data_IF_960353533358
#
_entry.id   IF_960353533358
#
_cell.length_a   1.000
_cell.length_b   1.000
_cell.length_c   1.000
_cell.angle_alpha   90.00
_cell.angle_beta   90.00
_cell.angle_gamma   90.00
#
_symmetry.space_group_name_H-M   'P 1'
#
loop_
_entity.id
_entity.type
_entity.pdbx_description
1 polymer ?
#
# COMPACT_ATOMS: atom_id res chain seq x y z
N UNK A 1 64.69 -4.94 -6.29
CA UNK A 1 63.09 -5.47 -5.08
C UNK A 1 62.13 -4.81 -5.30
N UNK A 2 62.83 -3.37 -3.98
CA UNK A 2 61.68 -2.14 -3.65
C UNK A 2 60.81 -1.68 -4.48
N UNK A 3 61.09 -1.77 -5.66
CA UNK A 3 60.22 -0.89 -6.93
C UNK A 3 59.69 -1.62 -7.76
N UNK A 4 59.39 -3.04 -7.69
CA UNK A 4 59.05 -4.04 -8.22
C UNK A 4 57.17 -4.52 -6.91
N UNK A 5 58.15 -4.26 -5.57
CA UNK A 5 56.91 -4.38 -4.11
C UNK A 5 56.26 -3.06 -3.81
N UNK A 6 56.97 -1.91 -4.60
CA UNK A 6 55.93 -0.66 -4.34
C UNK A 6 55.15 -0.55 -5.89
N UNK A 7 55.25 -1.40 -7.16
CA UNK A 7 54.63 -1.66 -7.57
C UNK A 7 52.95 -2.66 -7.74
N UNK A 8 53.32 -3.57 -7.33
CA UNK A 8 52.88 -4.74 -6.72
C UNK A 8 51.42 -4.19 -5.77
N UNK A 9 51.92 -3.27 -4.82
CA UNK A 9 51.12 -3.10 -3.95
C UNK A 9 50.13 -1.65 -4.03
N UNK A 10 50.48 -0.73 -5.11
CA UNK A 10 49.97 -0.34 -5.93
C UNK A 10 49.00 -0.76 -6.62
N UNK A 11 49.50 -1.56 -7.63
CA UNK A 11 48.54 -2.65 -8.43
C UNK A 11 47.07 -3.30 -7.62
N UNK A 12 47.57 -3.58 -6.58
CA UNK A 12 46.95 -3.99 -5.35
C UNK A 12 45.77 -3.61 -4.92
N UNK A 13 46.53 -2.22 -4.18
CA UNK A 13 45.11 -1.12 -4.15
C UNK A 13 44.27 -0.63 -4.67
N UNK A 14 44.44 0.19 -6.43
CA UNK A 14 44.02 0.21 -7.51
C UNK A 14 42.69 -1.03 -7.56
N UNK A 15 43.02 -1.80 -7.72
CA UNK A 15 41.97 -3.21 -7.88
C UNK A 15 41.00 -3.26 -6.79
N UNK A 16 41.69 -3.04 -5.27
CA UNK A 16 40.97 -3.89 -3.83
C UNK A 16 39.99 -2.12 -3.90
N UNK A 17 40.30 -1.14 -3.73
CA UNK A 17 39.93 -0.01 -2.85
C UNK A 17 39.11 1.05 -4.30
N UNK A 18 40.37 1.53 -5.20
CA UNK A 18 39.49 2.18 -5.92
C UNK A 18 38.60 1.67 -6.98
N UNK A 19 38.21 0.32 -7.34
CA UNK A 19 37.43 -0.09 -8.31
C UNK A 19 35.87 -0.40 -8.08
N UNK A 20 35.72 -0.52 -6.65
CA UNK A 20 35.05 -0.66 -5.52
C UNK A 20 33.96 0.22 -5.27
N UNK A 21 34.75 1.57 -4.65
CA UNK A 21 34.59 2.43 -4.59
C UNK A 21 33.85 3.29 -5.98
N UNK A 22 34.59 3.07 -7.12
CA UNK A 22 33.98 3.55 -8.28
C UNK A 22 33.12 3.56 -8.93
N UNK A 23 32.61 2.03 -8.86
CA UNK A 23 31.46 1.23 -8.99
C UNK A 23 30.17 1.63 -7.79
N UNK A 24 30.81 1.37 -6.48
CA UNK A 24 29.42 2.26 -6.04
C UNK A 24 29.15 3.72 -5.81
N UNK A 25 30.27 4.52 -6.15
CA UNK A 25 29.76 5.92 -6.76
C UNK A 25 28.76 6.28 -8.20
N UNK A 26 29.26 5.48 -8.83
CA UNK A 26 28.65 5.16 -10.27
C UNK A 26 27.43 4.63 -10.02
N UNK A 27 27.59 3.81 -8.96
CA UNK A 27 25.73 2.46 -8.51
C UNK A 27 25.08 3.84 -8.60
N UNK A 28 25.17 4.59 -7.16
CA UNK A 28 24.41 5.48 -6.47
C UNK A 28 24.45 7.01 -7.36
N UNK A 29 25.33 7.06 -8.53
CA UNK A 29 25.12 8.52 -9.49
C UNK A 29 24.01 8.05 -10.05
N UNK A 30 23.72 6.59 -10.58
CA UNK A 30 23.19 6.02 -11.80
C UNK A 30 21.57 5.64 -10.88
N UNK A 31 21.56 5.26 -9.95
CA UNK A 31 20.33 5.65 -9.10
C UNK A 31 19.75 6.42 -8.70
N UNK A 32 20.74 7.66 -8.54
CA UNK A 32 20.14 8.93 -8.20
C UNK A 32 19.41 9.81 -9.70
N UNK A 33 20.31 9.18 -10.55
CA UNK A 33 19.94 10.02 -11.84
C UNK A 33 18.75 9.23 -12.50
N UNK A 34 17.86 8.28 -12.05
CA UNK A 34 16.99 7.61 -12.33
C UNK A 34 15.98 8.13 -11.50
N UNK A 35 16.11 8.05 -10.10
CA UNK A 35 15.06 8.77 -9.00
C UNK A 35 15.19 10.16 -9.62
N UNK A 36 16.25 10.90 -10.23
CA UNK A 36 16.04 12.51 -10.46
C UNK A 36 15.31 12.06 -11.88
N UNK A 37 15.36 11.49 -13.11
CA UNK A 37 15.12 11.35 -14.51
C UNK A 37 13.63 11.63 -14.16
N UNK A 38 13.39 13.08 -15.07
CA UNK A 38 11.82 13.45 -14.49
C UNK A 38 10.79 12.56 -15.78
N UNK A 39 10.22 11.78 -14.87
CA UNK A 39 8.44 11.93 -15.11
C UNK A 39 8.38 13.62 -15.01
N UNK A 40 8.16 14.34 -15.91
CA UNK A 40 7.65 15.72 -15.45
C UNK A 40 5.96 15.69 -15.21
N UNK A 41 5.45 14.79 -15.93
CA UNK A 41 4.09 13.61 -15.17
C UNK A 41 3.65 13.12 -13.83
N UNK A 42 4.76 12.76 -13.00
CA UNK A 42 4.48 12.42 -11.67
C UNK A 42 4.89 13.64 -11.02
N UNK A 43 6.19 14.23 -11.43
CA UNK A 43 6.00 15.57 -10.96
C UNK A 43 4.98 16.64 -10.49
N UNK A 44 4.21 15.94 -11.31
CA UNK A 44 2.70 17.04 -11.31
C UNK A 44 1.29 16.22 -10.54
N UNK A 45 2.01 14.86 -10.50
CA UNK A 45 1.21 14.12 -9.94
C UNK A 45 1.20 13.32 -8.07
N UNK A 46 1.19 13.63 -7.72
CA UNK A 46 0.72 13.95 -5.73
C UNK A 46 1.13 12.28 -5.86
N UNK A 47 2.40 11.63 -5.55
CA UNK A 47 2.47 10.31 -5.15
C UNK A 47 1.12 9.65 -3.91
N UNK A 48 0.79 10.31 -3.66
CA UNK A 48 -0.77 9.98 -2.65
C UNK A 48 -1.88 9.70 -3.51
N UNK A 49 -1.83 9.67 -5.04
CA UNK A 49 -2.80 9.06 -5.93
C UNK A 49 -2.56 7.40 -5.87
N UNK A 50 -1.27 6.97 -5.65
CA UNK A 50 -0.86 5.46 -5.81
C UNK A 50 -1.36 4.87 -4.35
N UNK A 51 -0.96 5.56 -2.89
CA UNK A 51 -1.38 5.19 -1.88
C UNK A 51 -2.81 5.04 -1.56
N UNK A 52 -3.76 5.95 -2.74
CA UNK A 52 -5.33 6.80 -2.51
C UNK A 52 -6.01 5.20 -3.59
N UNK A 53 -4.95 4.10 -3.62
CA UNK A 53 -5.40 2.92 -5.14
C UNK A 53 -7.08 1.99 -4.08
N UNK A 54 -6.71 2.10 -2.67
CA UNK A 54 -7.42 1.54 -1.94
C UNK A 54 -9.23 2.31 -1.55
N UNK A 55 -8.64 3.69 -1.44
CA UNK A 55 -9.76 4.51 -1.12
C UNK A 55 -10.36 4.45 -2.14
N UNK A 56 -9.70 4.85 -4.04
CA UNK A 56 -10.66 5.23 -4.80
C UNK A 56 -11.14 3.67 -4.86
N UNK A 57 -11.11 2.23 -4.88
CA UNK A 57 -11.67 1.04 -4.70
C UNK A 57 -13.08 0.77 -3.89
N UNK A 58 -13.13 1.40 -2.72
CA UNK A 58 -14.01 1.60 -1.53
C UNK A 58 -15.49 1.87 -2.28
N UNK A 59 -15.74 3.11 -2.75
CA UNK A 59 -17.03 3.32 -3.42
C UNK A 59 -17.29 2.39 -4.37
N UNK A 60 -16.95 1.83 -5.17
CA UNK A 60 -16.92 1.31 -6.11
C UNK A 60 -17.80 -0.14 -5.22
N UNK A 61 -16.70 -0.79 -4.44
CA UNK A 61 -17.67 -1.80 -3.81
C UNK A 61 -18.72 -1.50 -2.85
N UNK A 62 -18.82 -0.05 -2.43
CA UNK A 62 -19.87 0.05 -1.70
C UNK A 62 -21.42 0.23 -2.40
N UNK A 63 -20.72 0.65 -3.94
CA UNK A 63 -21.60 0.72 -4.82
C UNK A 63 -22.59 -0.40 -5.29
N UNK A 64 -21.97 -1.71 -5.42
CA UNK A 64 -22.09 -2.90 -5.64
C UNK A 64 -22.98 -3.29 -4.88
N UNK A 65 -22.45 -3.07 -3.51
CA UNK A 65 -23.15 -3.54 -2.54
C UNK A 65 -24.80 -3.22 -2.22
N UNK A 66 -24.59 -1.61 -2.55
CA UNK A 66 -25.98 -0.85 -2.47
C UNK A 66 -27.00 -1.73 -3.31
N UNK A 67 -26.06 -1.92 -4.87
CA UNK A 67 -27.21 -2.33 -5.72
C UNK A 67 -27.54 -3.29 -5.42
N UNK A 68 -27.06 -4.63 -5.18
CA UNK A 68 -27.19 -5.70 -5.22
C UNK A 68 -28.59 -5.91 -3.68
N UNK A 69 -28.42 -5.39 -2.62
CA UNK A 69 -29.71 -5.18 -1.48
C UNK A 69 -30.85 -4.52 -2.24
N UNK A 70 -30.61 -3.54 -3.07
CA UNK A 70 -31.77 -2.74 -3.67
C UNK A 70 -32.01 -3.04 -5.02
N UNK A 71 -31.65 -4.43 -5.77
CA UNK A 71 -31.64 -4.51 -7.59
C UNK A 71 -33.63 -4.74 -7.16
N UNK A 72 -33.70 -5.15 -6.48
CA UNK A 72 -35.53 -4.93 -7.01
C UNK A 72 -35.86 -3.38 -7.02
N UNK A 73 -36.29 -2.88 -6.23
CA UNK A 73 -35.88 -1.33 -6.08
C UNK A 73 -35.70 -0.64 -7.49
N UNK A 74 -34.56 -1.12 -8.06
CA UNK A 74 -33.89 -0.22 -9.35
C UNK A 74 -34.41 -1.20 -10.34
N UNK A 75 -34.64 -1.90 -10.70
CA UNK A 75 -35.70 -2.36 -11.83
C UNK A 75 -36.95 -2.24 -11.42
N UNK A 76 -37.84 -1.89 -10.54
CA UNK A 76 -39.23 -1.39 -10.07
C UNK A 76 -39.44 0.21 -10.90
N UNK A 77 -37.97 0.84 -10.78
CA UNK A 77 -37.83 2.26 -11.34
C UNK A 77 -37.23 2.53 -12.50
N UNK A 78 -37.34 1.50 -12.80
CA UNK A 78 -36.26 1.15 -14.15
C UNK A 78 -34.92 2.41 -14.65
N UNK A 79 -34.41 2.10 -13.09
CA UNK A 79 -33.14 3.25 -12.53
C UNK A 79 -31.88 2.09 -13.31
N UNK A 80 -31.67 1.26 -13.92
CA UNK A 80 -30.81 0.18 -13.63
C UNK A 80 -29.72 1.07 -14.99
N UNK A 81 -30.00 1.64 -16.41
CA UNK A 81 -28.77 2.49 -16.98
C UNK A 81 -28.02 3.34 -15.91
N UNK A 82 -28.99 4.25 -15.09
CA UNK A 82 -28.21 5.17 -14.36
C UNK A 82 -26.87 4.42 -13.43
N UNK A 83 -27.69 3.55 -12.89
CA UNK A 83 -26.73 2.68 -11.99
C UNK A 83 -25.57 2.03 -12.72
N UNK A 84 -25.57 1.66 -13.86
CA UNK A 84 -24.85 1.01 -14.91
C UNK A 84 -23.69 2.03 -15.19
N UNK A 85 -24.34 3.46 -15.47
CA UNK A 85 -23.37 4.22 -15.78
C UNK A 85 -22.73 5.18 -15.03
N UNK A 86 -23.19 4.71 -13.66
CA UNK A 86 -22.42 5.47 -12.50
C UNK A 86 -21.14 4.17 -11.76
N UNK A 87 -21.50 3.18 -11.92
CA UNK A 87 -20.82 2.02 -11.92
C UNK A 87 -19.42 2.13 -12.73
N UNK A 88 -19.69 2.36 -14.21
CA UNK A 88 -18.62 2.62 -15.09
C UNK A 88 -17.66 3.56 -14.63
N UNK A 89 -18.15 4.60 -14.22
CA UNK A 89 -17.46 5.90 -13.90
C UNK A 89 -16.66 5.51 -12.33
N UNK A 90 -17.14 5.17 -11.45
CA UNK A 90 -16.48 4.77 -10.21
C UNK A 90 -15.72 3.67 -10.97
N UNK A 91 -15.41 2.76 -11.44
CA UNK A 91 -14.95 1.74 -12.01
C UNK A 91 -13.67 2.54 -12.90
N UNK A 92 -13.70 3.20 -13.77
CA UNK A 92 -12.31 4.06 -14.44
C UNK A 92 -11.74 4.71 -13.23
N UNK A 93 -12.74 5.55 -12.43
CA UNK A 93 -11.75 6.43 -11.30
C UNK A 93 -10.68 5.37 -10.35
N UNK A 94 -11.39 4.11 -10.04
CA UNK A 94 -10.76 2.70 -9.36
C UNK A 94 -9.72 2.64 -10.23
N UNK A 95 -9.47 2.37 -11.56
CA UNK A 95 -8.68 2.12 -12.40
C UNK A 95 -7.33 2.96 -12.62
N UNK A 96 -7.48 4.54 -12.79
CA UNK A 96 -6.67 5.48 -12.88
C UNK A 96 -5.33 4.76 -12.00
N UNK A 97 -5.59 4.70 -10.71
CA UNK A 97 -4.15 4.62 -10.16
C UNK A 97 -3.34 3.57 -10.52
N UNK A 98 -3.81 2.65 -10.62
CA UNK A 98 -3.36 1.21 -11.01
C UNK A 98 -2.61 1.47 -12.22
N UNK A 99 -3.07 1.90 -13.21
CA UNK A 99 -2.86 2.18 -14.67
C UNK A 99 -2.08 3.18 -14.57
N UNK A 100 -1.62 4.29 -14.08
CA UNK A 100 -0.34 5.04 -13.20
C UNK A 100 0.81 4.59 -12.95
N UNK A 101 0.48 3.43 -11.98
CA UNK A 101 0.90 2.57 -11.48
C UNK A 101 2.20 1.80 -12.75
N UNK A 102 1.72 0.87 -13.65
CA UNK A 102 1.88 0.58 -14.33
C UNK A 102 2.78 0.72 -15.62
N UNK A 103 2.27 2.26 -15.83
CA UNK A 103 2.99 3.41 -16.64
C UNK A 103 4.43 3.68 -16.29
N UNK A 104 4.66 4.19 -14.80
CA UNK A 104 5.83 3.94 -14.36
C UNK A 104 6.73 3.00 -14.35
N UNK A 105 5.99 2.03 -13.79
CA UNK A 105 6.91 0.63 -13.50
C UNK A 105 7.61 0.07 -14.89
N UNK A 106 6.91 0.38 -16.11
CA UNK A 106 7.20 0.31 -17.61
C UNK A 106 8.15 1.40 -17.70
N UNK A 107 8.12 3.00 -17.51
CA UNK A 107 8.91 3.84 -17.82
C UNK A 107 10.19 3.77 -17.32
N UNK A 108 10.38 2.84 -15.66
CA UNK A 108 11.15 2.88 -15.04
C UNK A 108 12.33 1.55 -15.41
N UNK A 109 11.86 0.78 -16.09
CA UNK A 109 12.31 -0.40 -16.74
C UNK A 109 12.93 0.07 -17.82
N UNK A 110 12.22 0.97 -19.15
CA UNK A 110 12.57 1.36 -19.97
C UNK A 110 13.84 2.38 -19.96
N UNK A 111 14.15 3.12 -19.19
CA UNK A 111 15.05 4.10 -18.24
C UNK A 111 16.52 2.79 -17.59
N UNK A 112 15.96 1.77 -17.00
CA UNK A 112 17.69 1.34 -16.45
C UNK A 112 18.02 0.49 -17.66
N UNK A 113 16.92 -0.05 -18.34
CA UNK A 113 17.62 -0.74 -19.99
C UNK A 113 18.47 -0.09 -20.88
N UNK A 114 18.18 1.37 -20.94
CA UNK A 114 18.47 2.26 -21.43
C UNK A 114 20.13 2.46 -21.18
N UNK A 115 19.79 2.65 -19.61
CA UNK A 115 21.28 2.92 -19.14
C UNK A 115 21.94 1.73 -18.97
N UNK A 116 21.80 0.14 -18.85
CA UNK A 116 22.31 -0.31 -19.25
C UNK A 116 22.97 -0.90 -20.80
N UNK A 117 22.32 -0.55 -21.88
CA UNK A 117 22.74 -0.64 -23.18
C UNK A 117 23.57 0.29 -22.89
N UNK A 118 23.36 1.16 -22.84
CA UNK A 118 24.67 2.64 -22.87
C UNK A 118 25.90 2.55 -22.21
N UNK A 119 25.95 1.27 -20.88
CA UNK A 119 27.18 1.33 -20.16
C UNK A 119 27.36 -0.63 -21.00
N UNK A 120 26.86 -0.97 -21.65
CA UNK A 120 27.14 -1.98 -22.38
C UNK A 120 28.03 -1.56 -23.67
N UNK A 121 27.39 -0.67 -24.23
CA UNK A 121 28.22 0.01 -26.07
C UNK A 121 29.48 0.20 -25.45
N UNK A 122 29.51 1.44 -24.32
CA UNK A 122 30.55 1.63 -23.68
C UNK A 122 31.94 1.02 -23.29
N UNK A 123 31.40 -0.22 -22.88
CA UNK A 123 32.16 -1.25 -22.34
C UNK A 123 32.56 -2.12 -23.62
N UNK A 124 31.84 -2.43 -24.35
CA UNK A 124 32.13 -2.72 -26.20
C UNK A 124 33.28 -1.91 -26.63
N UNK A 125 32.98 -0.86 -26.81
CA UNK A 125 34.04 0.22 -27.22
C UNK A 125 35.31 0.28 -26.65
N UNK A 126 35.46 0.35 -25.18
CA UNK A 126 36.75 0.31 -24.67
C UNK A 126 37.69 -1.28 -24.90
N UNK A 127 36.27 -2.77 -24.87
CA UNK A 127 37.27 -3.81 -25.43
C UNK A 127 37.73 -3.70 -26.56
N UNK A 128 37.15 -3.03 -27.56
CA UNK A 128 37.89 -3.08 -29.44
C UNK A 128 39.11 -2.03 -29.04
N UNK A 129 39.20 -1.33 -28.46
CA UNK A 129 40.15 0.01 -28.50
C UNK A 129 41.32 -0.66 -27.58
N UNK A 130 40.63 -1.87 -26.65
CA UNK A 130 42.09 -2.47 -25.49
C UNK A 130 42.05 -3.55 -26.31
N UNK A 131 42.04 -4.26 -27.60
CA UNK A 131 41.94 -6.00 -27.81
C UNK A 131 43.04 -6.48 -27.51
N UNK A 132 44.14 -5.64 -27.72
CA UNK A 132 45.67 -6.06 -27.31
C UNK A 132 45.54 -6.51 -26.08
N UNK A 133 44.97 -5.62 -25.33
CA UNK A 133 45.29 -5.94 -23.46
C UNK A 133 44.16 -6.48 -22.87
N UNK A 134 42.97 -6.76 -23.33
CA UNK A 134 42.00 -7.07 -22.50
C UNK A 134 41.65 -8.75 -23.18
N UNK A 135 41.62 -9.80 -22.86
CA UNK A 135 40.89 -11.26 -22.64
C UNK A 135 39.45 -11.16 -23.05
N UNK A 136 38.85 -11.58 -24.44
CA UNK A 136 37.78 -11.68 -24.99
C UNK A 136 36.58 -12.20 -23.55
N UNK A 137 37.21 -13.37 -23.10
CA UNK A 137 36.89 -13.84 -21.98
C UNK A 137 36.04 -13.09 -20.82
N UNK A 138 37.14 -12.15 -20.42
CA UNK A 138 36.65 -11.28 -19.25
C UNK A 138 35.71 -10.13 -19.85
N UNK A 139 35.60 -9.61 -21.13
CA UNK A 139 34.40 -8.30 -21.51
C UNK A 139 33.26 -9.46 -22.09
N UNK A 140 33.01 -10.48 -22.02
CA UNK A 140 31.88 -11.64 -22.38
C UNK A 140 31.44 -11.63 -20.79
N UNK A 141 31.99 -11.95 -19.76
CA UNK A 141 31.82 -12.05 -18.22
C UNK A 141 30.85 -11.30 -18.01
N UNK A 142 31.76 -9.52 -18.43
CA UNK A 142 31.57 -8.43 -17.75
C UNK A 142 30.17 -8.07 -18.44
N UNK A 143 29.58 -8.25 -19.55
CA UNK A 143 28.91 -7.58 -20.50
C UNK A 143 27.14 -8.44 -20.07
N UNK A 144 27.54 -10.42 -19.67
CA UNK A 144 26.52 -11.20 -18.99
C UNK A 144 26.40 -10.16 -17.51
N UNK A 145 27.19 -10.05 -17.05
CA UNK A 145 27.41 -9.52 -15.31
C UNK A 145 26.27 -8.02 -15.53
N UNK A 146 26.52 -7.32 -16.04
CA UNK A 146 25.97 -5.83 -16.71
C UNK A 146 24.41 -6.43 -16.87
N UNK A 147 23.47 -7.25 -17.67
CA UNK A 147 22.72 -7.81 -17.93
C UNK A 147 21.78 -7.64 -16.91
N UNK A 148 22.76 -9.11 -16.44
CA UNK A 148 21.84 -9.63 -15.04
C UNK A 148 22.10 -8.31 -13.77
N UNK A 149 23.18 -7.73 -14.07
CA UNK A 149 23.01 -6.51 -12.98
C UNK A 149 21.39 -5.48 -13.26
N UNK A 150 21.06 -5.55 -14.83
CA UNK A 150 20.15 -4.42 -15.27
C UNK A 150 18.67 -5.37 -14.71
N UNK A 151 18.34 -6.67 -14.67
CA UNK A 151 17.25 -7.71 -14.39
C UNK A 151 17.27 -7.27 -12.84
N UNK A 152 18.20 -7.41 -12.12
CA UNK A 152 18.43 -7.04 -10.70
C UNK A 152 18.04 -5.61 -10.02
N UNK A 153 18.23 -4.64 -10.82
CA UNK A 153 17.85 -3.51 -10.19
C UNK A 153 15.99 -3.08 -10.53
N UNK A 154 16.00 -3.55 -12.16
CA UNK A 154 14.26 -3.22 -11.96
C UNK A 154 13.66 -4.65 -11.07
N UNK A 155 14.23 -5.39 -10.65
CA UNK A 155 13.68 -6.29 -9.49
C UNK A 155 13.24 -5.51 -8.00
N UNK A 156 14.44 -5.17 -8.05
CA UNK A 156 14.60 -4.42 -6.48
C UNK A 156 13.84 -3.55 -6.45
N UNK A 157 13.86 -2.27 -8.10
CA UNK A 157 12.64 -1.38 -7.55
C UNK A 157 11.07 -1.43 -7.06
N UNK A 158 10.72 -2.76 -8.08
CA UNK A 158 9.50 -3.67 -7.85
C UNK A 158 9.26 -3.76 -6.48
N UNK A 159 10.48 -4.97 -6.11
CA UNK A 159 9.99 -5.09 -4.60
C UNK A 159 10.08 -3.87 -3.52
N UNK A 160 10.70 -3.00 -3.90
CA UNK A 160 10.71 -1.85 -3.07
C UNK A 160 8.84 -1.32 -2.76
N UNK A 161 8.61 -0.68 -4.43
CA UNK A 161 7.27 -0.67 -4.33
C UNK A 161 6.48 -1.49 -3.73
N UNK A 162 6.53 -2.90 -3.59
CA UNK A 162 5.58 -3.89 -3.19
C UNK A 162 5.90 -3.47 -1.91
N UNK A 163 6.86 -3.32 -0.94
CA UNK A 163 7.29 -3.02 0.56
C UNK A 163 6.58 -1.68 0.93
N UNK A 164 6.76 -0.87 0.11
CA UNK A 164 6.36 0.73 0.63
C UNK A 164 4.59 0.19 0.71
N UNK A 165 4.27 -0.09 -0.49
CA UNK A 165 2.56 -0.40 -0.52
C UNK A 165 1.94 -1.51 1.05
N UNK A 166 2.70 -2.41 0.94
CA UNK A 166 2.61 -3.32 2.39
C UNK A 166 2.57 -2.69 3.29
N UNK A 167 3.74 -1.73 3.99
CA UNK A 167 3.90 -0.82 4.86
C UNK A 167 2.75 0.38 5.28
N UNK A 168 2.04 0.71 4.11
CA UNK A 168 1.12 1.33 3.88
C UNK A 168 -0.42 0.69 4.35
N UNK A 169 -0.35 -0.46 4.47
CA UNK A 169 -1.68 -1.30 4.74
C UNK A 169 -1.05 -1.62 6.27
N UNK A 170 -0.33 -1.81 6.77
CA UNK A 170 0.28 -2.11 8.07
C UNK A 170 0.13 -1.09 8.82
N UNK A 171 0.46 0.32 8.37
CA UNK A 171 0.25 1.61 9.09
C UNK A 171 -1.06 1.61 9.50
N UNK A 172 -2.09 1.49 8.25
CA UNK A 172 -3.52 1.71 8.28
C UNK A 172 -4.27 0.35 9.54
N UNK A 173 -3.95 -0.67 9.32
CA UNK A 173 -4.33 -1.37 10.32
C UNK A 173 -3.72 -1.39 11.65
N UNK A 174 -2.67 -0.76 12.21
CA UNK A 174 -1.69 -0.24 13.58
C UNK A 174 -3.15 0.76 13.63
N UNK A 175 -3.31 1.56 12.98
CA UNK A 175 -3.52 3.27 13.12
C UNK A 175 -5.57 2.68 13.55
N UNK A 176 -5.75 1.32 12.83
CA UNK A 176 -7.18 1.15 13.41
C UNK A 176 -7.39 0.35 14.56
N UNK A 177 -6.32 0.01 15.24
CA UNK A 177 -5.88 -1.04 15.92
C UNK A 177 -5.56 0.34 17.51
N UNK A 178 -5.17 1.16 17.13
CA UNK A 178 -4.48 2.13 18.39
C UNK A 178 -5.67 3.15 18.58
N UNK A 179 -6.36 3.79 17.59
CA UNK A 179 -7.14 4.70 17.55
C UNK A 179 -8.95 4.55 17.66
N UNK A 180 -9.10 3.35 17.64
CA UNK A 180 -10.76 2.94 17.07
C UNK A 180 -10.92 2.56 19.21
N UNK A 181 -11.88 2.83 19.15
CA UNK A 181 -12.18 3.12 20.52
C UNK A 181 -12.95 1.74 20.79
N UNK A 182 -11.96 0.92 22.33
CA UNK A 182 -12.52 -0.56 22.48
C UNK A 182 -13.64 -0.08 23.18
N UNK A 183 -14.70 -0.87 23.28
CA UNK A 183 -16.24 -1.56 24.37
C UNK A 183 -15.02 -1.79 25.56
N UNK A 184 -15.43 -1.45 27.05
CA UNK A 184 -14.94 -1.83 27.99
C UNK A 184 -14.97 -3.37 28.08
N UNK A 185 -13.57 -4.00 28.37
CA UNK A 185 -13.59 -5.10 29.01
C UNK A 185 -15.00 -6.09 29.81
N UNK A 186 -15.70 -6.67 29.11
CA UNK A 186 -16.33 -7.40 29.88
C UNK A 186 -16.35 -7.70 31.02
N UNK A 187 -16.86 -6.67 32.03
CA UNK A 187 -16.29 -7.35 33.57
C UNK A 187 -17.09 -8.49 33.47
N UNK A 188 -16.24 -9.58 33.99
CA UNK A 188 -16.39 -10.85 34.28
C UNK A 188 -16.88 -10.91 35.29
N UNK A 189 -18.20 -10.92 35.19
CA UNK A 189 -19.23 -11.02 36.48
C UNK A 189 -19.54 -12.42 36.65
N UNK A 190 -18.85 -12.62 38.37
CA UNK A 190 -18.66 -13.86 38.86
C UNK A 190 -19.46 -15.15 38.31
N UNK A 191 -18.94 -16.38 37.83
CA UNK A 191 -19.49 -17.12 36.84
C UNK A 191 -20.91 -17.67 37.79
N UNK A 192 -20.53 -17.63 39.50
CA UNK A 192 -21.51 -17.77 40.52
C UNK A 192 -22.62 -16.94 40.33
N UNK A 193 -22.61 -16.23 39.74
CA UNK A 193 -23.77 -15.13 39.98
C UNK A 193 -25.05 -15.51 38.57
N UNK A 194 -24.33 -16.18 37.85
CA UNK A 194 -24.82 -16.42 36.72
C UNK A 194 -25.91 -17.98 36.59
N UNK A 195 -25.66 -18.78 37.47
CA UNK A 195 -25.94 -19.46 37.94
C UNK A 195 -27.70 -19.90 38.30
N UNK A 196 -28.17 -19.67 37.69
CA UNK A 196 -29.55 -18.91 37.36
C UNK A 196 -30.57 -17.84 37.69
N UNK A 197 -29.63 -17.11 37.01
CA UNK A 197 -30.04 -15.52 36.82
C UNK A 197 -29.99 -15.89 35.36
N UNK A 198 -31.39 -14.47 34.73
CA UNK A 198 -32.52 -13.85 35.91
C UNK A 198 -33.48 -15.03 36.69
N UNK A 199 -33.34 -14.95 38.10
CA UNK A 199 -33.85 -15.72 38.38
C UNK A 199 -35.76 -15.16 39.19
N UNK A 200 -35.80 -14.52 38.46
CA UNK A 200 -37.29 -13.41 38.42
C UNK A 200 -36.84 -12.53 37.62
N UNK A 201 -37.72 -12.54 36.51
CA UNK A 201 -37.40 -11.39 35.10
C UNK A 201 -37.94 -10.24 35.60
N UNK A 202 -37.70 -9.60 36.61
CA UNK A 202 -37.69 -8.03 37.29
C UNK A 202 -37.21 -7.36 36.79
N UNK A 203 -37.75 -5.91 35.98
CA UNK A 203 -36.27 -5.11 35.09
C UNK A 203 -36.12 -3.91 35.91
N UNK A 204 -35.71 -3.35 36.38
CA UNK A 204 -35.56 -1.59 37.32
C UNK A 204 -34.51 -1.12 36.66
N UNK A 205 -34.88 -0.07 35.97
CA UNK A 205 -34.07 0.87 34.96
C UNK A 205 -34.36 2.22 36.05
N UNK A 206 -32.80 2.57 36.84
CA UNK A 206 -33.04 4.07 37.57
C UNK A 206 -32.78 5.26 36.94
N UNK A 207 -32.99 6.38 36.34
CA UNK A 207 -32.07 7.47 36.11
C UNK A 207 -31.52 7.01 34.76
N UNK A 208 -32.37 6.60 33.54
CA UNK A 208 -31.64 6.00 32.75
C UNK A 208 -31.30 7.12 31.56
N UNK A 209 -30.02 7.60 30.36
CA UNK A 209 -29.92 8.28 30.07
C UNK A 209 -28.84 7.47 28.80
N UNK A 210 -29.59 7.94 27.87
CA UNK A 210 -28.65 6.92 26.10
C UNK A 210 -28.48 8.64 25.20
N UNK A 211 -27.44 8.26 24.32
CA UNK A 211 -27.26 9.51 23.77
C UNK A 211 -26.56 9.02 22.56
N UNK A 212 -26.67 9.32 21.34
CA UNK A 212 -25.89 9.51 19.93
C UNK A 212 -24.85 10.63 20.04
N UNK A 213 -23.63 10.36 19.84
CA UNK A 213 -22.63 11.45 19.44
C UNK A 213 -22.84 12.59 20.42
N UNK A 214 -22.85 12.15 21.79
CA UNK A 214 -22.89 13.40 22.59
C UNK A 214 -24.21 13.95 22.76
N UNK A 215 -25.00 13.75 21.96
CA UNK A 215 -26.24 14.34 22.25
C UNK A 215 -27.63 13.27 22.94
N UNK A 216 -28.12 13.57 24.29
CA UNK A 216 -29.32 12.70 24.72
C UNK A 216 -30.54 12.85 24.49
N UNK A 217 -30.98 11.60 23.94
CA UNK A 217 -31.93 10.94 22.86
C UNK A 217 -32.99 10.24 24.37
N UNK A 218 -32.54 9.69 25.08
CA UNK A 218 -33.36 9.45 26.07
C UNK A 218 -32.76 9.93 27.64
N UNK A 219 -33.47 10.60 27.93
CA UNK A 219 -33.05 11.36 29.63
C UNK A 219 -33.94 11.10 30.78
N UNK A 220 -33.42 10.75 31.50
CA UNK A 220 -33.46 10.39 32.54
C UNK A 220 -34.91 9.55 33.18
N UNK A 221 -34.81 8.25 32.77
CA UNK A 221 -35.89 6.84 32.38
C UNK A 221 -35.64 6.44 33.59
N UNK A 222 -36.60 5.99 34.32
CA UNK A 222 -37.17 5.15 35.74
C UNK A 222 -38.18 4.49 35.30
N UNK A 223 -37.96 3.34 34.70
CA UNK A 223 -39.20 2.38 34.52
C UNK A 223 -38.84 0.88 35.57
N UNK A 224 -40.03 0.45 36.40
CA UNK A 224 -39.99 -0.67 37.06
C UNK A 224 -41.12 -2.01 36.33
N UNK A 225 -40.42 -2.78 36.52
CA UNK A 225 -40.89 -4.00 35.60
C UNK A 225 -41.06 -5.53 35.91
N UNK A 226 -42.39 -5.74 36.79
CA UNK A 226 -42.17 -7.14 37.58
C UNK A 226 -42.35 -7.86 36.98
N UNK A 227 -41.76 -9.20 37.50
CA UNK A 227 -41.43 -10.51 37.04
C UNK A 227 -43.14 -10.81 36.90
N UNK A 228 -43.17 -11.62 35.43
CA UNK A 228 -44.15 -12.11 35.14
C UNK A 228 -45.05 -11.30 33.97
N UNK A 229 -44.71 -9.70 34.01
CA UNK A 229 -45.30 -8.74 33.88
C UNK A 229 -45.12 -8.44 31.95
N UNK A 230 -46.02 -7.80 31.03
CA UNK A 230 -45.77 -7.92 30.12
C UNK A 230 -46.38 -6.68 29.35
N UNK A 231 -45.10 -5.58 29.43
CA UNK A 231 -45.53 -4.13 28.78
C UNK A 231 -45.17 -3.98 27.31
N UNK A 232 -46.00 -3.18 27.10
CA UNK A 232 -45.79 -2.62 25.52
C UNK A 232 -45.38 -1.00 25.50
N UNK A 233 -43.98 -0.97 24.59
CA UNK A 233 -43.37 0.41 24.81
C UNK A 233 -43.85 1.45 23.37
N UNK A 234 -44.99 1.88 23.48
CA UNK A 234 -45.26 2.78 22.42
C UNK A 234 -44.72 4.16 22.42
N UNK A 235 -44.43 4.35 21.13
CA UNK A 235 -44.17 5.78 21.00
C UNK A 235 -44.04 6.20 19.42
N UNK A 236 -43.96 7.45 19.38
CA UNK A 236 -43.76 8.23 18.10
C UNK A 236 -42.68 7.42 17.06
N UNK A 237 -42.45 7.61 16.05
CA UNK A 237 -41.23 6.33 14.89
C UNK A 237 -40.35 8.06 15.36
N UNK A 238 -39.01 7.52 15.41
CA UNK A 238 -37.60 8.04 15.65
C UNK A 238 -37.23 8.84 14.04
N UNK A 239 -37.12 10.07 14.00
CA UNK A 239 -36.74 10.52 12.88
C UNK A 239 -34.83 10.91 12.27
#
# INVERSE_FOLDING_TARGET
MLEALMLMIVHSYMYVVIVPKSAQSLHLTVLQAVIRAPMSFLAKTDTGVLVNSLEAKAPLYSHVLESLQGIATIRAYGWTSNHVAKNLALLDRAQKPYYLLLCIQRWLTLVLGLTVAGLAILLTALGVTLRSRLDAGFLGVALVSMMNLGQSLAALITFWTLLETSLGAISRVKTFSEDTPTEKPREIVDTRILAGWPSQGSVVIENWSAHYNGHPVLRNIDISIQAGEKVAICGRTGR
#
